data_IF_257836600215
#
_entry.id   IF_257836600215
#
_cell.length_a   1.000
_cell.length_b   1.000
_cell.length_c   1.000
_cell.angle_alpha   90.00
_cell.angle_beta   90.00
_cell.angle_gamma   90.00
#
_symmetry.space_group_name_H-M   'P 1'
#
loop_
_entity.id
_entity.type
_entity.pdbx_description
1 polymer ?
#
# COMPACT_ATOMS: atom_id res chain seq x y z
N UNK A 1 29.58 2.30 -30.20
CA UNK A 1 29.11 1.09 -29.92
C UNK A 1 28.64 0.86 -28.68
N UNK A 2 26.95 1.38 -28.55
CA UNK A 2 26.41 1.61 -26.37
C UNK A 2 27.02 0.35 -25.95
N UNK A 3 27.12 0.85 -24.45
CA UNK A 3 27.10 0.12 -23.27
C UNK A 3 26.11 -1.05 -23.46
N UNK A 4 25.13 -0.84 -23.59
CA UNK A 4 23.73 -2.32 -23.85
C UNK A 4 24.13 -3.10 -24.35
N UNK A 5 24.85 -2.97 -25.53
CA UNK A 5 24.72 -4.14 -26.42
C UNK A 5 25.95 -5.10 -26.10
N UNK A 6 27.00 -4.42 -25.39
CA UNK A 6 28.18 -5.18 -24.89
C UNK A 6 27.62 -6.21 -23.76
N UNK A 7 26.39 -5.46 -22.88
CA UNK A 7 25.78 -5.92 -22.04
C UNK A 7 25.09 -6.98 -21.96
N UNK A 8 24.05 -7.21 -23.26
CA UNK A 8 23.14 -7.86 -24.04
C UNK A 8 24.17 -9.45 -24.16
N UNK A 9 25.54 -9.35 -25.13
CA UNK A 9 26.00 -10.20 -25.48
C UNK A 9 26.79 -10.88 -24.16
N UNK A 10 27.35 -9.71 -23.09
CA UNK A 10 28.04 -10.93 -22.28
C UNK A 10 26.96 -11.44 -21.69
N UNK A 11 26.08 -10.93 -20.94
CA UNK A 11 24.79 -11.70 -20.34
C UNK A 11 24.03 -13.26 -21.17
N UNK A 12 24.31 -13.28 -22.51
CA UNK A 12 24.33 -14.54 -23.51
C UNK A 12 25.37 -15.23 -23.19
N UNK A 13 26.50 -15.14 -23.45
CA UNK A 13 27.54 -15.57 -23.33
C UNK A 13 27.76 -16.19 -21.80
N UNK A 14 27.48 -16.14 -20.49
CA UNK A 14 27.55 -16.11 -19.27
C UNK A 14 26.37 -17.94 -19.11
N UNK A 15 25.06 -17.51 -19.90
CA UNK A 15 24.20 -18.32 -20.16
C UNK A 15 24.62 -19.52 -20.69
N UNK A 16 25.09 -19.27 -21.92
CA UNK A 16 25.62 -20.45 -22.40
C UNK A 16 26.88 -21.48 -21.88
N UNK A 17 27.86 -21.10 -21.19
CA UNK A 17 29.28 -21.90 -21.08
C UNK A 17 28.58 -22.49 -19.52
N UNK A 18 28.20 -22.02 -18.65
CA UNK A 18 27.77 -22.60 -17.19
C UNK A 18 26.28 -22.66 -16.68
N UNK A 19 26.32 -24.25 -16.73
CA UNK A 19 24.94 -24.59 -16.66
C UNK A 19 24.67 -24.13 -15.28
N UNK A 20 24.63 -22.96 -14.55
CA UNK A 20 24.48 -22.14 -14.11
C UNK A 20 22.78 -21.58 -14.22
N UNK A 21 21.73 -22.48 -14.14
CA UNK A 21 20.32 -22.47 -13.84
C UNK A 21 19.82 -20.89 -13.76
N UNK A 22 19.45 -20.28 -14.45
CA UNK A 22 19.33 -18.96 -14.03
C UNK A 22 18.87 -18.87 -12.85
N UNK A 23 17.59 -20.03 -12.74
CA UNK A 23 17.17 -20.26 -11.30
C UNK A 23 18.21 -19.93 -10.10
N UNK A 24 19.16 -20.17 -9.78
CA UNK A 24 20.31 -19.63 -8.66
C UNK A 24 20.29 -18.18 -8.80
N UNK A 25 20.20 -17.25 -9.39
CA UNK A 25 19.66 -15.74 -9.14
C UNK A 25 18.27 -15.29 -9.14
N UNK A 26 17.73 -16.12 -8.85
CA UNK A 26 16.10 -15.37 -9.09
C UNK A 26 15.96 -15.10 -8.02
N UNK A 27 16.60 -15.81 -6.94
CA UNK A 27 16.19 -15.16 -5.01
C UNK A 27 16.51 -13.97 -5.04
N UNK A 28 18.27 -13.58 -5.56
CA UNK A 28 18.60 -12.35 -5.45
C UNK A 28 17.81 -11.28 -6.36
N UNK A 29 17.32 -11.69 -7.64
CA UNK A 29 16.59 -10.89 -8.52
C UNK A 29 14.86 -10.82 -8.03
N UNK A 30 14.40 -11.29 -6.97
CA UNK A 30 13.42 -11.22 -6.72
C UNK A 30 13.21 -10.18 -5.35
N UNK A 31 14.46 -10.53 -4.63
CA UNK A 31 14.78 -9.56 -3.57
C UNK A 31 14.96 -8.16 -4.05
N UNK A 32 15.48 -7.82 -4.92
CA UNK A 32 16.34 -6.83 -5.68
C UNK A 32 15.26 -6.29 -5.92
N UNK A 33 14.03 -6.64 -6.90
CA UNK A 33 12.61 -5.96 -7.54
C UNK A 33 11.75 -5.59 -6.55
N UNK A 34 11.81 -6.83 -5.26
CA UNK A 34 10.97 -6.18 -3.86
C UNK A 34 11.81 -5.30 -3.14
N UNK A 35 12.91 -4.76 -2.91
CA UNK A 35 13.31 -3.50 -2.69
C UNK A 35 13.15 -2.46 -3.92
N UNK A 36 13.51 -2.64 -4.94
CA UNK A 36 12.90 -1.77 -5.89
C UNK A 36 11.60 -1.18 -5.62
N UNK A 37 10.22 -2.03 -5.76
CA UNK A 37 9.16 -1.75 -5.25
C UNK A 37 8.66 -1.24 -3.85
N UNK A 38 9.54 -1.26 -2.88
CA UNK A 38 9.73 -0.68 -1.61
C UNK A 38 10.14 0.55 -1.75
N UNK A 39 11.35 0.49 -2.34
CA UNK A 39 11.70 2.33 -2.63
C UNK A 39 10.87 3.33 -3.35
N UNK A 40 10.15 2.67 -4.41
CA UNK A 40 9.43 3.35 -5.25
C UNK A 40 7.87 3.87 -4.34
N UNK A 41 7.66 2.54 -3.78
CA UNK A 41 6.25 2.78 -3.02
C UNK A 41 6.64 4.24 -1.98
N UNK A 42 7.44 3.88 -1.28
CA UNK A 42 8.41 4.91 -0.11
C UNK A 42 8.51 6.38 -0.76
N UNK A 43 8.79 6.43 -2.16
CA UNK A 43 9.34 8.05 -2.96
C UNK A 43 7.93 8.41 -3.25
N UNK A 44 6.87 7.44 -3.65
CA UNK A 44 5.51 7.82 -4.13
C UNK A 44 5.11 8.54 -2.76
N UNK A 45 4.55 7.83 -1.78
CA UNK A 45 4.16 8.25 -0.44
C UNK A 45 4.95 9.44 -0.16
N UNK A 46 6.43 9.61 -0.10
CA UNK A 46 7.23 11.03 0.17
C UNK A 46 6.72 12.02 -0.61
N UNK A 47 6.12 12.14 -1.90
CA UNK A 47 5.47 12.90 -2.54
C UNK A 47 4.22 13.02 -1.88
N UNK A 48 3.90 12.52 -1.55
CA UNK A 48 1.75 12.61 -0.91
C UNK A 48 1.46 11.97 -2.11
N UNK A 49 1.68 11.34 -3.14
CA UNK A 49 0.80 9.98 -3.62
C UNK A 49 0.27 8.59 -2.93
N UNK A 50 -0.70 9.19 -2.10
CA UNK A 50 -1.44 8.08 -1.26
C UNK A 50 -2.33 6.87 -1.78
N UNK A 51 -2.35 7.22 -2.77
CA UNK A 51 -3.19 6.15 -3.91
C UNK A 51 -5.14 6.29 -3.55
N UNK A 52 -6.03 5.54 -4.46
CA UNK A 52 -7.29 5.74 -3.79
C UNK A 52 -7.33 4.73 -2.70
N UNK A 53 -8.31 4.88 -1.43
CA UNK A 53 -8.90 4.15 -0.38
C UNK A 53 -10.03 3.26 -1.23
N UNK A 54 -10.03 1.99 -1.20
CA UNK A 54 -10.97 1.26 -1.55
C UNK A 54 -11.75 0.72 -0.01
N UNK A 55 -13.01 0.91 -0.22
CA UNK A 55 -14.02 0.93 0.99
C UNK A 55 -13.09 0.95 2.54
N UNK A 56 -12.22 2.26 2.73
CA UNK A 56 -11.62 2.56 3.99
C UNK A 56 -10.43 1.65 3.88
N UNK A 57 -10.02 0.35 3.14
CA UNK A 57 -9.32 -0.82 3.79
C UNK A 57 -8.04 0.28 3.63
N UNK A 58 -6.67 -0.29 4.16
CA UNK A 58 -5.86 0.74 4.13
C UNK A 58 -5.18 1.78 4.68
N UNK A 59 -6.61 2.32 5.29
CA UNK A 59 -6.53 3.68 5.70
C UNK A 59 -5.36 3.95 6.74
N UNK A 60 -5.28 3.11 7.83
CA UNK A 60 -4.40 2.85 8.65
C UNK A 60 -3.15 2.92 8.50
N UNK A 61 -2.51 2.49 7.18
CA UNK A 61 -1.39 2.15 6.26
C UNK A 61 -1.32 4.04 5.82
N UNK A 62 -2.47 4.32 5.67
CA UNK A 62 -2.68 5.56 4.49
C UNK A 62 -2.09 7.10 5.60
N UNK A 63 -2.47 6.70 6.91
CA UNK A 63 -2.75 7.94 7.93
C UNK A 63 -0.91 7.84 8.50
N UNK A 64 -0.32 6.32 8.54
CA UNK A 64 1.37 6.43 8.85
C UNK A 64 2.42 7.25 7.69
N UNK A 65 1.78 6.82 6.48
CA UNK A 65 2.25 6.83 5.37
C UNK A 65 1.88 8.81 5.11
N UNK A 66 0.94 9.18 4.91
CA UNK A 66 0.85 10.70 5.22
C UNK A 66 1.36 11.38 6.21
N UNK A 67 2.06 11.42 7.62
CA UNK A 67 2.82 11.31 7.98
C UNK A 67 4.11 11.97 8.26
N UNK A 68 4.49 10.54 7.60
CA UNK A 68 5.91 10.45 6.80
C UNK A 68 6.21 11.77 5.79
N UNK A 69 5.03 11.53 4.83
CA UNK A 69 5.25 12.57 3.59
C UNK A 69 5.25 13.76 4.20
N UNK A 70 4.49 14.60 5.20
CA UNK A 70 4.36 15.88 5.88
C UNK A 70 6.17 16.18 6.30
N UNK A 71 6.32 15.00 6.72
CA UNK A 71 7.68 15.31 7.04
C UNK A 71 7.33 15.34 9.11
N UNK A 72 6.76 14.88 9.62
CA UNK A 72 6.23 14.83 10.78
C UNK A 72 7.15 13.72 11.41
N UNK A 73 7.12 14.33 12.76
CA UNK A 73 7.73 13.18 14.07
C UNK A 73 6.61 12.33 14.39
N UNK A 74 6.51 11.47 14.87
CA UNK A 74 5.61 10.48 15.79
C UNK A 74 5.25 11.34 17.22
N UNK A 75 6.62 12.09 17.68
CA UNK A 75 6.25 13.10 18.73
C UNK A 75 5.86 14.29 18.26
N UNK A 76 5.88 15.08 17.27
CA UNK A 76 5.24 16.00 16.21
C UNK A 76 3.57 16.00 16.39
N UNK A 77 3.54 14.80 15.80
CA UNK A 77 1.85 14.54 15.59
C UNK A 77 1.21 14.42 17.23
N UNK A 78 1.75 13.55 17.93
CA UNK A 78 1.69 13.31 19.26
C UNK A 78 0.92 14.63 20.12
N UNK A 79 1.91 15.52 19.76
CA UNK A 79 1.51 17.18 20.12
C UNK A 79 0.32 17.63 19.75
N UNK A 80 0.24 17.59 18.30
CA UNK A 80 -0.96 18.29 17.39
C UNK A 80 -2.02 17.51 18.06
N UNK A 81 -2.37 16.15 18.29
CA UNK A 81 -3.10 15.47 18.79
C UNK A 81 -3.89 15.51 20.77
N UNK A 82 -2.62 16.67 21.54
CA UNK A 82 -2.81 16.24 22.58
C UNK A 82 -2.72 15.32 23.54
N UNK A 83 -1.94 14.11 22.95
CA UNK A 83 -1.44 12.99 22.91
C UNK A 83 -0.36 12.91 23.58
N UNK A 84 -0.01 11.21 24.32
CA UNK A 84 1.76 11.20 24.88
C UNK A 84 2.13 10.70 23.15
N UNK A 85 3.66 10.83 23.26
CA UNK A 85 4.25 10.19 21.98
C UNK A 85 4.05 8.66 21.46
N UNK A 86 4.09 7.82 23.11
CA UNK A 86 4.18 6.28 23.24
C UNK A 86 2.83 5.88 22.46
N UNK A 87 1.55 6.91 22.63
CA UNK A 87 0.63 6.33 22.11
C UNK A 87 0.23 6.60 20.32
N UNK A 88 0.94 7.39 19.81
CA UNK A 88 0.99 7.64 18.43
C UNK A 88 1.84 6.34 17.91
N UNK A 89 2.87 6.39 18.61
CA UNK A 89 4.02 4.88 18.34
C UNK A 89 3.18 3.60 18.61
N UNK A 90 2.86 3.38 19.38
CA UNK A 90 1.63 2.43 19.26
C UNK A 90 0.86 2.20 18.38
N UNK A 91 0.15 2.88 17.81
CA UNK A 91 -1.21 3.07 17.28
C UNK A 91 -0.48 2.73 15.60
N UNK A 92 0.76 3.86 15.24
CA UNK A 92 1.57 3.11 14.08
C UNK A 92 2.02 1.65 14.09
N UNK A 93 3.02 1.23 14.91
CA UNK A 93 3.22 -0.47 15.34
C UNK A 93 2.24 -1.09 14.56
N UNK A 94 1.02 -0.84 15.04
CA UNK A 94 -0.49 -1.71 14.65
C UNK A 94 -1.52 -0.95 13.41
N UNK A 95 -0.72 -0.29 12.61
CA UNK A 95 -0.94 0.60 11.70
C UNK A 95 -2.33 1.05 11.49
N UNK A 96 -2.78 1.49 12.80
CA UNK A 96 -3.71 1.78 13.01
C UNK A 96 -4.92 0.79 12.94
N UNK A 97 -4.70 -0.64 12.82
CA UNK A 97 -6.02 -1.38 12.77
C UNK A 97 -6.76 -1.08 14.00
N UNK A 98 -8.32 -1.40 13.77
CA UNK A 98 -9.45 -0.84 14.86
C UNK A 98 -9.62 0.36 14.52
N UNK A 99 -8.79 1.61 14.25
CA UNK A 99 -8.80 2.97 14.33
C UNK A 99 -10.41 3.37 14.21
N UNK A 100 -11.45 4.17 14.86
CA UNK A 100 -12.56 4.29 14.60
C UNK A 100 -12.34 5.40 13.85
N UNK A 101 -13.25 5.73 13.12
CA UNK A 101 -13.69 6.91 12.03
C UNK A 101 -13.21 8.41 12.99
N UNK A 102 -13.94 8.62 13.99
CA UNK A 102 -13.49 9.82 14.47
C UNK A 102 -12.18 9.98 15.15
N UNK A 103 -11.54 9.00 15.43
CA UNK A 103 -10.19 9.02 15.73
C UNK A 103 -8.80 9.13 14.39
N UNK A 104 -9.66 8.49 13.08
CA UNK A 104 -9.24 8.90 12.38
C UNK A 104 -9.26 10.12 11.68
N UNK A 105 -10.26 10.61 11.80
CA UNK A 105 -10.39 12.18 11.58
C UNK A 105 -9.50 13.15 12.81
N UNK A 106 -9.93 13.55 13.57
CA UNK A 106 -8.79 14.10 14.50
C UNK A 106 -7.08 14.03 13.82
N UNK A 107 -6.57 12.45 13.57
CA UNK A 107 -5.06 12.20 12.89
C UNK A 107 -5.23 13.14 11.43
N UNK A 108 -5.94 13.10 10.74
CA UNK A 108 -6.04 13.82 9.80
C UNK A 108 -5.76 15.20 10.03
N UNK A 109 -7.13 15.98 10.89
CA UNK A 109 -6.97 17.00 11.06
C UNK A 109 -5.75 17.98 11.84
N UNK A 110 -5.68 17.24 12.81
CA UNK A 110 -4.10 17.31 13.41
C UNK A 110 -2.76 16.86 12.50
N UNK A 111 -2.84 16.58 11.34
CA UNK A 111 -1.92 16.64 10.31
C UNK A 111 -2.29 17.46 9.35
N UNK A 112 -3.28 18.41 9.58
CA UNK A 112 -3.74 19.35 8.38
C UNK A 112 -4.30 18.52 6.83
N UNK A 113 -4.32 17.60 6.83
CA UNK A 113 -5.06 16.54 5.77
C UNK A 113 -6.77 16.70 5.80
N UNK A 114 -7.13 16.97 4.04
CA UNK A 114 -8.27 16.67 4.20
C UNK A 114 -8.50 15.87 3.03
N UNK A 115 -9.16 14.87 3.62
CA UNK A 115 -9.85 13.32 3.02
C UNK A 115 -11.12 14.04 2.28
N UNK A 116 -10.87 13.68 0.82
CA UNK A 116 -12.22 13.98 0.25
C UNK A 116 -12.52 12.11 -0.36
N UNK A 117 -13.86 11.83 -0.20
CA UNK A 117 -14.47 10.47 -0.10
C UNK A 117 -15.60 10.45 -1.46
N UNK A 118 -15.50 9.83 -2.32
CA UNK A 118 -16.72 9.46 -3.14
C UNK A 118 -17.31 8.25 -3.26
N UNK A 119 -18.59 8.05 -3.58
CA UNK A 119 -19.34 6.59 -3.28
C UNK A 119 -20.12 6.58 -4.94
N UNK A 120 -19.55 5.56 -5.92
CA UNK A 120 -19.86 4.97 -7.14
C UNK A 120 -21.09 4.86 -7.17
N UNK A 121 -21.51 3.66 -6.24
CA UNK A 121 -23.32 2.75 -6.62
C UNK A 121 -22.76 1.71 -5.64
N UNK A 122 -23.93 1.22 -4.74
CA UNK A 122 -24.19 0.65 -3.21
C UNK A 122 -23.93 -1.04 -4.34
N UNK A 123 -23.33 -1.89 -3.76
CA UNK A 123 -23.43 -3.07 -4.13
C UNK A 123 -24.68 -3.77 -3.82
N UNK A 124 -25.76 -3.86 -4.74
CA UNK A 124 -26.76 -4.77 -4.13
C UNK A 124 -26.85 -6.18 -4.34
N UNK A 125 -26.80 -6.86 -3.58
CA UNK A 125 -26.91 -8.46 -4.01
C UNK A 125 -28.11 -8.74 -4.78
N UNK A 126 -27.06 -9.13 -6.20
CA UNK A 126 -28.13 -9.98 -7.11
C UNK A 126 -29.29 -10.52 -6.40
N UNK A 127 -30.32 -10.21 -7.25
CA UNK A 127 -32.17 -10.79 -6.95
C UNK A 127 -32.03 -12.37 -7.58
N UNK A 128 -30.68 -13.15 -7.60
CA UNK A 128 -30.75 -14.15 -7.62
C UNK A 128 -31.13 -15.75 -6.96
N UNK A 129 -32.24 -15.51 -6.22
CA UNK A 129 -32.40 -16.94 -5.64
C UNK A 129 -34.29 -16.72 -5.72
N UNK A 130 -35.26 -16.20 -6.02
CA UNK A 130 -36.57 -16.05 -6.04
C UNK A 130 -37.30 -17.19 -7.48
N UNK A 131 -37.01 -17.43 -8.60
CA UNK A 131 -37.30 -18.12 -9.09
C UNK A 131 -36.98 -19.35 -10.37
N UNK A 132 -36.03 -20.36 -9.01
CA UNK A 132 -35.57 -21.54 -9.36
C UNK A 132 -36.45 -22.80 -8.83
N UNK A 133 -37.96 -22.21 -7.88
CA UNK A 133 -39.03 -23.03 -7.08
C UNK A 133 -40.38 -22.82 -7.09
N UNK A 134 -41.14 -22.49 -8.34
CA UNK A 134 -41.97 -22.43 -8.96
C UNK A 134 -42.25 -23.64 -9.77
N UNK A 135 -41.59 -24.50 -10.22
CA UNK A 135 -41.79 -25.68 -11.20
C UNK A 135 -41.91 -26.99 -10.62
N UNK A 136 -42.78 -27.49 -10.00
CA UNK A 136 -43.46 -28.59 -9.13
C UNK A 136 -44.48 -28.19 -9.44
N UNK A 137 -44.74 -29.11 -10.62
CA UNK A 137 -46.47 -29.77 -10.95
C UNK A 137 -47.55 -28.76 -10.53
N UNK A 138 -48.78 -29.61 -11.19
CA UNK A 138 -49.16 -30.85 -11.47
C UNK A 138 -48.79 -31.73 -12.58
#
# INVERSE_FOLDING_TARGET
>A
MSVRRRLAEHARFLVSDLGFATSSLNPLRSFHLQLEEEVETYERLKRGDVGELLNLHGLGHTLVALRIALGLTQRELAQRLGVHESQVSRDERNEYHGITVERASRVLDAMGVRLRSLFEQPILPDAVDQKSSKSALP
#
